data_IF_902161847839
#
_entry.id   IF_902161847839
#
_cell.length_a   1.000
_cell.length_b   1.000
_cell.length_c   1.000
_cell.angle_alpha   90.00
_cell.angle_beta   90.00
_cell.angle_gamma   90.00
#
_symmetry.space_group_name_H-M   'P 1'
#
loop_
_entity.id
_entity.type
_entity.pdbx_description
1 polymer ?
#
# COMPACT_ATOMS: atom_id res chain seq x y z
N UNK A 1 -14.24 -18.79 -1.68
CA UNK A 1 -13.02 -18.49 -2.50
C UNK A 1 -11.78 -18.20 -1.60
N UNK A 2 -10.84 -18.80 -1.72
CA UNK A 2 -9.45 -18.37 -0.71
C UNK A 2 -9.59 -15.99 -1.39
N UNK A 3 -9.25 -15.64 -0.02
CA UNK A 3 -9.35 -13.68 -0.54
C UNK A 3 -7.57 -14.19 -1.04
N UNK A 4 -7.59 -14.16 -2.04
CA UNK A 4 -6.11 -13.83 -2.90
C UNK A 4 -6.04 -12.24 -2.70
N UNK A 5 -4.94 -12.33 -1.88
CA UNK A 5 -4.95 -10.61 -1.11
C UNK A 5 -3.06 -10.38 -2.22
N UNK A 6 -3.40 -9.22 -2.50
CA UNK A 6 -1.57 -9.04 -3.02
C UNK A 6 -0.70 -8.44 -2.12
N UNK A 7 0.21 -8.28 -1.80
CA UNK A 7 1.17 -7.68 -0.75
C UNK A 7 2.01 -7.05 -1.40
N UNK A 8 2.71 -5.45 -0.60
CA UNK A 8 4.04 -4.97 -1.07
C UNK A 8 4.40 -4.19 -0.06
N UNK A 9 5.79 -4.19 0.18
CA UNK A 9 6.31 -3.58 1.18
C UNK A 9 7.41 -2.21 -0.08
N UNK A 10 7.26 -2.28 -1.00
CA UNK A 10 7.41 -1.04 -2.12
C UNK A 10 6.63 -0.15 -2.21
N UNK A 11 6.72 1.08 -1.84
CA UNK A 11 5.63 2.09 -1.43
C UNK A 11 5.38 3.00 -2.90
N UNK A 12 6.53 2.89 -3.87
CA UNK A 12 6.31 3.45 -5.13
C UNK A 12 5.16 2.60 -5.99
N UNK A 13 5.25 1.09 -5.85
CA UNK A 13 4.48 0.11 -6.38
C UNK A 13 3.02 0.30 -5.75
N UNK A 14 2.85 0.36 -4.38
CA UNK A 14 1.74 0.60 -3.45
C UNK A 14 0.96 1.99 -4.08
N UNK A 15 1.70 2.91 -4.40
CA UNK A 15 1.08 4.46 -5.01
C UNK A 15 1.00 3.78 -6.74
N UNK A 16 1.45 3.43 -7.28
CA UNK A 16 1.35 3.07 -8.71
C UNK A 16 0.02 2.19 -8.55
N UNK A 17 -0.42 1.04 -8.05
CA UNK A 17 -1.40 0.13 -7.54
C UNK A 17 -2.92 0.98 -7.09
N UNK A 18 -2.50 1.78 -6.44
CA UNK A 18 -3.80 2.91 -6.01
C UNK A 18 -3.87 3.85 -7.03
N UNK A 19 -3.10 4.54 -7.87
CA UNK A 19 -3.17 5.34 -9.15
C UNK A 19 -4.51 4.62 -9.94
N UNK A 20 -3.62 3.49 -10.09
CA UNK A 20 -4.66 2.52 -11.18
C UNK A 20 -5.73 1.78 -10.92
N UNK A 21 -6.26 2.50 -9.76
CA UNK A 21 -7.51 1.92 -9.13
C UNK A 21 -7.78 0.52 -8.80
N UNK A 22 -6.44 0.08 -8.32
CA UNK A 22 -6.27 -1.58 -7.57
C UNK A 22 -6.94 -0.85 -6.23
N UNK A 23 -7.79 -2.07 -5.82
CA UNK A 23 -8.69 -1.92 -4.58
C UNK A 23 -7.66 -2.36 -2.96
N UNK A 24 -7.05 -1.03 -2.51
CA UNK A 24 -6.20 -1.32 -0.90
C UNK A 24 -6.90 -1.33 -0.05
N UNK A 25 -6.76 -2.43 0.79
CA UNK A 25 -7.46 -2.75 2.42
C UNK A 25 -6.53 -2.31 3.41
N UNK A 26 -5.29 -1.52 3.21
CA UNK A 26 -4.72 -0.41 3.82
C UNK A 26 -3.25 -1.41 4.73
N UNK A 27 -2.66 -0.58 5.14
CA UNK A 27 -1.51 -1.17 5.48
C UNK A 27 -1.60 -2.36 6.82
N UNK A 28 -0.75 -3.12 6.46
CA UNK A 28 -0.85 -4.35 7.73
C UNK A 28 0.86 -4.48 8.68
N UNK A 29 1.38 -4.65 10.03
CA UNK A 29 2.96 -4.79 9.62
C UNK A 29 3.08 -6.50 10.21
N UNK A 30 4.13 -6.98 9.97
CA UNK A 30 4.20 -8.62 9.53
C UNK A 30 5.56 -8.60 9.75
N UNK A 31 5.97 -9.13 10.96
CA UNK A 31 7.53 -9.24 11.10
C UNK A 31 8.29 -7.91 11.31
N UNK A 32 7.91 -6.81 11.95
CA UNK A 32 8.18 -5.67 11.84
C UNK A 32 8.51 -4.30 10.46
N UNK A 33 7.53 -5.26 9.43
CA UNK A 33 7.50 -4.71 8.27
C UNK A 33 6.14 -4.01 7.82
N UNK A 34 6.13 -3.02 7.21
CA UNK A 34 4.31 -2.43 6.85
C UNK A 34 4.54 -2.86 5.66
N UNK A 35 3.69 -3.55 5.12
CA UNK A 35 3.02 -4.22 4.00
C UNK A 35 1.99 -3.32 3.29
N UNK A 36 1.60 -3.45 2.33
CA UNK A 36 0.00 -2.50 1.52
C UNK A 36 -0.72 -3.80 1.62
N UNK A 37 -1.66 -3.82 0.99
CA UNK A 37 -2.29 -4.90 1.15
C UNK A 37 -3.77 -4.11 0.15
N UNK A 38 -3.58 -5.28 -1.14
CA UNK A 38 -4.27 -4.90 -2.01
C UNK A 38 -5.46 -6.75 -2.11
N UNK A 39 -6.39 -6.10 -3.27
CA UNK A 39 -7.32 -7.10 -4.12
C UNK A 39 -6.04 -7.62 -4.97
N UNK A 40 -6.29 -9.15 -4.94
CA UNK A 40 -5.82 -9.95 -6.23
C UNK A 40 -6.50 -9.78 -7.38
N UNK A 41 -6.87 -9.02 -8.20
CA UNK A 41 -8.10 -8.98 -9.18
C UNK A 41 -7.62 -8.66 -10.26
N UNK A 42 -7.65 -8.78 -11.90
CA UNK A 42 -7.43 -8.56 -12.76
C UNK A 42 -6.43 -7.36 -13.08
N UNK A 43 -6.93 -6.06 -12.19
CA UNK A 43 -6.36 -4.45 -12.03
C UNK A 43 -5.46 -4.56 -11.42
N UNK A 44 -5.56 -5.18 -10.35
CA UNK A 44 -4.22 -4.98 -9.73
C UNK A 44 -3.05 -5.79 -10.18
N UNK A 45 -3.10 -7.02 -11.18
CA UNK A 45 -2.60 -8.00 -11.46
C UNK A 45 -1.78 -6.82 -12.75
N UNK A 46 -2.68 -6.12 -13.62
CA UNK A 46 -2.37 -5.64 -14.95
C UNK A 46 -1.34 -4.34 -14.31
N UNK A 47 -1.54 -4.00 -13.93
CA UNK A 47 -1.20 -2.71 -13.35
C UNK A 47 0.41 -2.81 -12.45
N UNK A 48 0.35 -4.21 -11.68
CA UNK A 48 1.75 -4.96 -11.68
C UNK A 48 2.99 -4.95 -12.49
N UNK A 49 1.93 -5.47 -13.46
CA UNK A 49 2.94 -6.23 -14.68
C UNK A 49 3.03 -4.78 -15.40
N UNK A 50 2.70 -3.97 -15.45
CA UNK A 50 2.93 -2.30 -16.25
C UNK A 50 3.80 -1.38 -15.18
N UNK A 51 3.69 -1.61 -14.23
CA UNK A 51 4.67 -0.87 -13.07
C UNK A 51 6.21 -0.56 -13.67
N UNK A 52 7.15 -1.55 -13.96
CA UNK A 52 8.35 -1.46 -14.62
C UNK A 52 8.23 -1.09 -16.00
N UNK A 53 7.43 -0.88 -16.96
CA UNK A 53 7.31 -0.01 -17.95
C UNK A 53 6.97 1.27 -18.14
N UNK A 54 6.03 1.22 -17.37
CA UNK A 54 5.21 2.69 -16.99
C UNK A 54 6.18 3.94 -16.84
N UNK A 55 6.47 4.78 -17.83
CA UNK A 55 6.95 5.95 -17.31
C UNK A 55 6.56 6.98 -15.85
N UNK A 56 5.70 6.46 -15.04
CA UNK A 56 5.08 6.60 -14.36
C UNK A 56 5.96 7.05 -12.95
N UNK A 57 6.82 5.68 -13.04
CA UNK A 57 8.20 6.25 -12.26
C UNK A 57 9.05 7.42 -12.55
N UNK A 58 9.50 7.77 -13.30
CA UNK A 58 9.66 9.36 -13.67
C UNK A 58 8.83 10.91 -13.87
N UNK A 59 7.52 9.96 -14.09
CA UNK A 59 6.74 11.26 -14.18
C UNK A 59 6.07 11.82 -13.26
N UNK A 60 6.25 13.31 -12.36
CA UNK A 60 5.76 13.45 -11.22
C UNK A 60 4.59 14.23 -11.67
N UNK A 61 3.33 13.95 -11.53
CA UNK A 61 1.77 14.71 -11.05
C UNK A 61 1.18 14.57 -9.81
N UNK A 62 0.39 15.34 -9.59
CA UNK A 62 -0.58 15.69 -8.48
C UNK A 62 -1.04 14.80 -8.03
N UNK A 63 -1.36 13.27 -9.07
CA UNK A 63 -2.12 12.20 -8.49
C UNK A 63 -1.01 11.28 -7.96
N UNK A 64 0.17 11.30 -8.49
CA UNK A 64 1.46 10.10 -8.18
C UNK A 64 1.74 10.62 -6.51
N UNK A 65 1.89 12.50 -6.42
CA UNK A 65 1.83 13.31 -5.12
C UNK A 65 0.55 12.89 -4.28
N UNK A 66 -0.49 12.45 -4.68
CA UNK A 66 -1.63 12.19 -3.58
C UNK A 66 -1.42 10.79 -3.04
N UNK A 67 -1.37 10.16 -4.24
CA UNK A 67 -1.41 8.19 -3.53
C UNK A 67 -0.12 8.13 -2.92
N UNK A 68 1.00 9.22 -3.37
CA UNK A 68 2.38 8.78 -2.00
C UNK A 68 2.10 9.28 -1.04
N UNK A 69 1.63 10.28 -0.78
CA UNK A 69 1.05 10.65 -0.08
C UNK A 69 0.09 10.18 1.29
N UNK A 70 -0.63 9.35 0.55
CA UNK A 70 -1.56 8.68 1.29
C UNK A 70 -1.00 7.90 1.76
N UNK A 71 -0.69 6.69 1.09
CA UNK A 71 0.22 5.72 1.78
C UNK A 71 1.15 6.24 2.44
N UNK A 72 2.04 7.26 3.35
CA UNK A 72 2.63 7.66 4.30
C UNK A 72 1.89 8.02 5.35
N UNK A 73 0.43 8.69 4.84
CA UNK A 73 -0.16 8.75 5.94
C UNK A 73 -0.79 7.17 6.48
N UNK A 74 -1.16 5.86 5.82
CA UNK A 74 -1.31 4.90 5.94
C UNK A 74 -0.45 4.05 7.14
N UNK A 75 0.57 4.56 6.67
CA UNK A 75 1.97 3.52 7.82
C UNK A 75 1.90 4.26 8.44
N UNK A 76 1.54 5.67 8.85
CA UNK A 76 1.77 6.67 10.28
C UNK A 76 0.63 6.07 11.19
N UNK A 77 -0.63 6.21 10.70
CA UNK A 77 -2.01 5.42 10.87
C UNK A 77 -1.32 4.32 11.85
N UNK A 78 -0.94 3.54 11.00
CA UNK A 78 -0.89 1.45 11.36
C UNK A 78 0.04 1.70 12.35
N UNK A 79 1.41 2.81 12.79
CA UNK A 79 1.97 2.47 13.64
C UNK A 79 1.37 3.03 14.86
N UNK A 80 0.63 4.57 14.65
CA UNK A 80 0.19 4.56 15.86
C UNK A 80 -0.63 3.99 16.47
N UNK A 81 -1.36 3.20 15.87
CA UNK A 81 -2.12 2.06 16.40
C UNK A 81 -1.70 1.23 17.40
N UNK A 82 -0.51 0.29 16.60
CA UNK A 82 0.70 -0.24 17.30
C UNK A 82 1.12 0.20 18.98
N UNK A 83 1.28 1.17 18.63
CA UNK A 83 1.65 2.13 20.07
C UNK A 83 0.56 1.79 20.73
N UNK A 84 -0.64 2.95 19.90
CA UNK A 84 -1.50 2.85 21.17
C UNK A 84 -1.99 1.19 22.26
N UNK A 85 -1.86 0.18 21.01
CA UNK A 85 -2.27 -0.91 21.59
C UNK A 85 -1.43 -2.17 22.39
N UNK A 86 0.14 -1.26 22.32
CA UNK A 86 1.18 -1.62 23.32
C UNK A 86 1.13 -0.69 24.74
N UNK A 87 0.46 0.21 24.77
CA UNK A 87 0.16 0.64 26.00
C UNK A 87 -1.08 -0.12 26.92
N UNK A 88 -1.53 -0.28 26.47
CA UNK A 88 -2.78 -0.78 26.81
C UNK A 88 -2.89 -2.23 27.17
N UNK A 89 -1.85 -2.88 27.06
CA UNK A 89 -1.16 -4.43 27.14
C UNK A 89 -0.31 -4.35 28.51
N UNK A 90 0.12 -3.33 28.94
CA UNK A 90 1.16 -3.30 30.32
C UNK A 90 0.40 -3.00 31.20
N UNK A 91 -0.63 -2.54 31.21
CA UNK A 91 -1.61 -2.37 32.48
C UNK A 91 -2.48 -3.56 32.75
#
# INVERSE_FOLDING_TARGET
MDNQKFKTSDFNLAAYLMTNGAECYGPIDENGKCFFVFAKDEKTSEAFMNFKQDDWLRNYNANKKYCLNKMYEMRSEARNRNKESVVTAVE
#
